data_IF_215710094744
#
_entry.id   IF_215710094744
#
_cell.length_a   1.000
_cell.length_b   1.000
_cell.length_c   1.000
_cell.angle_alpha   90.00
_cell.angle_beta   90.00
_cell.angle_gamma   90.00
#
_symmetry.space_group_name_H-M   'P 1'
#
loop_
_entity.id
_entity.type
_entity.pdbx_description
1 polymer ?
#
# COMPACT_ATOMS: atom_id res chain seq x y z
N UNK A 1 -23.85 -15.98 37.59
CA UNK A 1 -24.13 -15.65 36.36
C UNK A 1 -22.62 -15.21 36.10
N UNK A 2 -21.74 -15.82 35.61
CA UNK A 2 -20.38 -15.36 34.92
C UNK A 2 -20.31 -14.43 33.83
N UNK A 3 -19.84 -13.55 33.55
CA UNK A 3 -19.99 -13.02 32.23
C UNK A 3 -18.20 -12.36 32.43
N UNK A 4 -17.41 -13.32 31.74
CA UNK A 4 -15.80 -13.21 32.00
C UNK A 4 -15.31 -12.05 31.05
N UNK A 5 -15.07 -10.84 31.76
CA UNK A 5 -13.55 -10.56 31.56
C UNK A 5 -13.04 -10.93 29.94
N UNK A 6 -13.29 -10.52 28.72
CA UNK A 6 -12.45 -10.19 27.56
C UNK A 6 -11.14 -8.86 27.51
N UNK A 7 -10.50 -9.20 28.86
CA UNK A 7 -8.81 -8.69 28.52
C UNK A 7 -8.09 -9.25 26.76
N UNK A 8 -7.42 -7.48 26.45
CA UNK A 8 -6.02 -7.80 25.50
C UNK A 8 -6.43 -8.82 24.06
N UNK A 9 -6.45 -7.87 23.04
CA UNK A 9 -5.63 -7.19 21.78
C UNK A 9 -5.18 -6.44 21.72
N UNK A 10 -3.95 -5.36 22.48
CA UNK A 10 -3.32 -4.51 22.13
C UNK A 10 -2.56 -4.58 20.70
N UNK A 11 -3.30 -4.40 20.09
CA UNK A 11 -2.08 -3.40 18.46
C UNK A 11 -1.59 -2.51 18.74
N UNK A 12 -0.41 -2.33 18.20
CA UNK A 12 0.78 -1.62 18.52
C UNK A 12 -0.33 -0.25 17.45
N UNK A 13 -0.60 0.83 18.24
CA UNK A 13 -1.22 2.03 17.41
C UNK A 13 -0.20 2.74 16.73
N UNK A 14 0.29 2.07 15.17
CA UNK A 14 1.44 2.48 14.05
C UNK A 14 0.34 3.75 13.52
N UNK A 15 0.69 4.92 14.18
CA UNK A 15 0.39 5.61 13.07
C UNK A 15 -0.66 5.98 12.24
N UNK A 16 -2.07 6.52 12.63
CA UNK A 16 -3.43 6.33 12.57
C UNK A 16 -3.35 7.34 10.57
N UNK A 17 -1.90 7.68 10.55
CA UNK A 17 -2.23 8.44 9.50
C UNK A 17 -1.88 7.44 7.93
N UNK A 18 -0.69 6.71 8.52
CA UNK A 18 0.36 5.97 7.72
C UNK A 18 -0.95 4.82 6.99
N UNK A 19 -1.65 4.67 7.87
CA UNK A 19 -3.19 3.17 7.43
C UNK A 19 -4.11 3.62 7.03
N UNK A 20 -4.36 5.32 6.36
CA UNK A 20 -5.27 5.60 5.57
C UNK A 20 -5.02 6.29 4.84
N UNK A 21 -3.56 6.11 4.10
CA UNK A 21 -3.31 6.28 2.66
C UNK A 21 -2.28 5.27 1.86
N UNK A 22 -2.51 5.00 0.57
CA UNK A 22 -2.01 4.36 -0.17
C UNK A 22 -1.30 4.76 -1.67
N UNK A 23 -0.27 4.43 -1.68
CA UNK A 23 0.67 4.69 -2.88
C UNK A 23 0.60 4.06 -4.27
N UNK A 24 0.84 4.71 -5.62
CA UNK A 24 0.81 4.12 -7.08
C UNK A 24 1.49 2.62 -6.96
N UNK A 25 2.42 2.28 -6.15
CA UNK A 25 2.76 0.93 -5.63
C UNK A 25 2.27 -0.26 -5.10
N UNK A 26 1.55 0.34 -4.36
CA UNK A 26 -0.19 -0.27 -3.55
C UNK A 26 -0.48 -1.01 -4.50
N UNK A 27 -1.37 0.27 -5.57
CA UNK A 27 -2.50 -0.22 -6.16
C UNK A 27 -1.83 -1.34 -7.49
N UNK A 28 -0.78 -0.69 -8.20
CA UNK A 28 0.38 -1.73 -9.04
C UNK A 28 0.30 -3.37 -8.48
N UNK A 29 0.80 -3.22 -7.38
CA UNK A 29 1.28 -4.25 -7.09
C UNK A 29 -0.13 -5.27 -6.17
N UNK A 30 -1.07 -4.78 -5.76
CA UNK A 30 -2.31 -5.32 -5.75
C UNK A 30 -3.20 -5.74 -6.76
N UNK A 31 -2.50 -5.19 -8.08
CA UNK A 31 -3.08 -5.89 -9.40
C UNK A 31 -2.59 -6.68 -9.84
N UNK A 32 -1.12 -7.20 -9.34
CA UNK A 32 -0.10 -8.16 -9.69
C UNK A 32 0.60 -6.97 -11.12
N UNK A 33 0.88 -5.79 -11.40
CA UNK A 33 1.71 -5.47 -11.99
C UNK A 33 2.98 -4.61 -11.61
N UNK A 34 3.21 -5.46 -10.37
CA UNK A 34 5.05 -4.51 -9.83
C UNK A 34 6.11 -4.58 -11.08
N UNK A 35 5.98 -5.31 -11.85
CA UNK A 35 7.08 -5.01 -13.25
C UNK A 35 7.13 -4.34 -13.91
N UNK A 36 6.14 -3.46 -13.49
CA UNK A 36 6.14 -1.93 -14.51
C UNK A 36 6.52 -1.11 -14.16
N UNK A 37 7.59 -0.75 -15.04
CA UNK A 37 8.29 0.76 -14.77
C UNK A 37 7.58 1.60 -14.73
N UNK A 38 8.25 2.91 -13.90
CA UNK A 38 7.38 4.03 -13.21
C UNK A 38 6.85 4.77 -14.22
N UNK A 39 7.14 4.87 -15.24
CA UNK A 39 6.08 5.91 -16.44
C UNK A 39 4.80 4.97 -16.54
N UNK A 40 5.52 3.66 -16.97
CA UNK A 40 4.48 2.50 -17.26
C UNK A 40 3.01 2.49 -15.88
N UNK A 41 3.41 2.56 -15.03
CA UNK A 41 3.04 2.18 -13.38
C UNK A 41 1.54 3.66 -13.92
N UNK A 42 2.20 4.93 -14.17
CA UNK A 42 1.29 6.07 -13.82
C UNK A 42 0.82 6.18 -15.15
N UNK A 43 0.92 5.87 -16.21
CA UNK A 43 -0.29 5.68 -17.37
C UNK A 43 -1.12 4.65 -17.18
N UNK A 44 -0.79 3.93 -16.49
CA UNK A 44 -1.78 2.54 -16.12
C UNK A 44 -2.92 2.66 -14.98
N UNK A 45 -2.34 3.56 -14.06
CA UNK A 45 -3.11 3.79 -13.14
C UNK A 45 -3.88 5.18 -13.11
N UNK A 46 -3.62 5.88 -14.24
CA UNK A 46 -3.99 7.30 -14.98
C UNK A 46 -5.17 6.47 -16.02
N UNK A 47 -5.23 5.38 -16.49
CA UNK A 47 -6.17 4.47 -17.36
C UNK A 47 -6.94 4.05 -16.04
N UNK A 48 -6.74 3.62 -15.09
CA UNK A 48 -8.32 2.92 -14.37
C UNK A 48 -8.67 3.86 -13.45
N UNK A 49 -8.32 5.20 -13.60
CA UNK A 49 -9.17 5.92 -13.01
C UNK A 49 -9.90 6.25 -14.15
N UNK A 50 -9.44 7.00 -15.35
CA UNK A 50 -10.56 7.35 -16.49
C UNK A 50 -11.54 6.22 -16.78
N UNK A 51 -11.07 4.54 -16.91
CA UNK A 51 -11.76 3.79 -17.87
C UNK A 51 -12.39 2.98 -16.76
N UNK A 52 -12.11 2.47 -15.65
CA UNK A 52 -12.36 1.70 -14.69
C UNK A 52 -12.98 2.53 -13.27
N UNK A 53 -12.70 3.30 -12.79
CA UNK A 53 -13.62 4.53 -11.87
C UNK A 53 -12.86 4.02 -10.69
N UNK A 54 -11.41 3.78 -11.11
CA UNK A 54 -10.74 3.66 -9.50
C UNK A 54 -10.82 5.27 -8.81
N UNK A 55 -10.92 5.13 -7.91
CA UNK A 55 -11.10 6.57 -6.71
C UNK A 55 -9.79 7.57 -7.29
N UNK A 56 -9.96 8.81 -7.53
CA UNK A 56 -9.08 9.77 -7.57
C UNK A 56 -7.85 9.59 -6.47
N UNK A 57 -6.62 10.54 -6.42
CA UNK A 57 -5.69 10.45 -6.00
C UNK A 57 -5.84 11.90 -4.97
N UNK A 58 -5.29 12.03 -3.78
CA UNK A 58 -5.38 13.66 -3.24
C UNK A 58 -4.78 14.28 -3.84
N UNK A 59 -5.36 15.53 -4.09
CA UNK A 59 -4.35 16.94 -4.14
C UNK A 59 -3.26 17.33 -3.74
N UNK A 60 -2.10 17.29 -4.52
CA UNK A 60 -0.96 16.99 -4.14
C UNK A 60 -0.13 18.30 -5.06
N UNK A 61 0.79 18.85 -4.33
CA UNK A 61 1.59 20.06 -4.57
C UNK A 61 2.40 19.97 -5.55
N UNK A 62 2.34 20.20 -6.56
CA UNK A 62 3.43 20.20 -7.59
C UNK A 62 4.36 21.79 -7.89
N UNK A 63 5.42 21.98 -7.11
CA UNK A 63 5.71 23.42 -7.16
C UNK A 63 4.73 24.15 -6.43
N UNK A 64 4.22 25.15 -7.10
CA UNK A 64 3.25 26.80 -6.39
C UNK A 64 1.75 25.96 -6.73
N UNK A 65 1.71 24.89 -7.68
CA UNK A 65 0.27 24.26 -8.14
C UNK A 65 -0.64 23.29 -7.05
N UNK A 66 -1.47 22.89 -7.00
CA UNK A 66 -2.32 22.10 -6.54
C UNK A 66 -2.58 21.05 -7.73
N UNK A 67 -2.47 20.02 -7.46
CA UNK A 67 -2.82 19.26 -9.20
C UNK A 67 -3.14 18.09 -8.47
N UNK A 68 -3.97 17.72 -9.00
CA UNK A 68 -5.03 16.19 -9.07
C UNK A 68 -4.66 14.97 -9.76
N UNK A 69 -4.02 15.25 -11.19
CA UNK A 69 -2.94 14.26 -11.95
C UNK A 69 -2.56 12.89 -11.22
N UNK A 70 -2.90 12.21 -11.71
CA UNK A 70 -1.91 10.64 -11.49
C UNK A 70 -0.51 10.79 -11.45
N UNK A 71 0.23 11.22 -10.49
CA UNK A 71 1.71 10.84 -10.50
C UNK A 71 2.41 10.03 -9.55
N UNK A 72 3.37 9.52 -9.56
CA UNK A 72 3.99 8.79 -8.68
C UNK A 72 4.10 9.16 -7.24
N UNK A 73 3.89 10.31 -7.11
CA UNK A 73 3.88 10.50 -5.62
C UNK A 73 2.88 10.88 -4.96
N UNK A 74 1.80 10.64 -5.69
CA UNK A 74 0.30 10.85 -5.43
C UNK A 74 -0.05 10.12 -4.60
N UNK A 75 -1.18 10.19 -3.69
CA UNK A 75 -1.70 9.28 -2.50
C UNK A 75 -2.96 8.96 -2.57
N UNK A 76 -3.57 8.07 -2.43
CA UNK A 76 -4.98 7.67 -2.53
C UNK A 76 -5.41 7.33 -0.80
N UNK A 77 -6.88 7.58 -1.24
CA UNK A 77 -7.61 7.19 -0.18
C UNK A 77 -7.77 5.48 0.33
N UNK A 78 -6.76 4.92 1.24
CA UNK A 78 -6.68 3.19 1.02
C UNK A 78 -7.98 2.29 1.22
N UNK A 79 -8.77 2.87 2.17
CA UNK A 79 -9.99 2.05 2.04
C UNK A 79 -11.04 2.27 0.94
N UNK A 80 -10.69 3.60 0.33
CA UNK A 80 -11.72 3.60 -0.75
C UNK A 80 -11.31 2.64 -1.92
N UNK A 81 -9.63 2.46 -1.99
CA UNK A 81 -8.99 1.74 -2.95
C UNK A 81 -9.35 0.42 -2.94
N UNK A 82 -9.25 0.02 -1.65
CA UNK A 82 -9.23 -1.66 -1.05
C UNK A 82 -10.79 -1.85 -1.07
N UNK A 83 -11.85 -0.80 -1.28
CA UNK A 83 -13.33 -1.21 -1.46
C UNK A 83 -13.67 -1.71 -2.78
N UNK A 84 -12.59 -0.57 -3.97
CA UNK A 84 -13.06 -1.02 -5.57
C UNK A 84 -12.31 -2.33 -5.92
N UNK A 85 -10.86 -2.50 -5.24
CA UNK A 85 -10.58 -3.85 -5.77
C UNK A 85 -11.48 -5.00 -4.95
N UNK A 86 -11.68 -4.76 -3.90
CA UNK A 86 -13.34 -5.84 -3.91
C UNK A 86 -13.74 -6.43 -4.87
N UNK A 87 -14.35 -4.94 -5.64
CA UNK A 87 -14.95 -5.37 -6.21
C UNK A 87 -14.86 -5.19 -7.45
N UNK A 88 -13.50 -5.18 -7.46
CA UNK A 88 -13.21 -5.51 -9.18
C UNK A 88 -12.54 -6.90 -9.65
N UNK A 89 -12.71 -7.09 -8.25
CA UNK A 89 -11.73 -8.64 -7.86
C UNK A 89 -12.64 -9.96 -7.50
N UNK A 90 -12.95 -11.34 -7.91
CA UNK A 90 -13.96 -12.18 -7.67
C UNK A 90 -13.07 -12.30 -5.57
N UNK A 91 -14.11 -12.80 -4.98
CA UNK A 91 -13.74 -13.20 -3.48
C UNK A 91 -12.74 -13.99 -3.46
N UNK A 92 -12.60 -14.64 -4.22
CA UNK A 92 -11.50 -15.98 -4.10
C UNK A 92 -10.16 -15.57 -4.80
N UNK A 93 -10.12 -14.56 -5.34
CA UNK A 93 -8.84 -13.61 -5.33
C UNK A 93 -8.24 -12.37 -4.32
N UNK A 94 -9.01 -12.02 -3.66
CA UNK A 94 -8.70 -10.83 -2.83
C UNK A 94 -8.03 -11.26 -1.57
N UNK A 95 -8.21 -12.40 -0.55
CA UNK A 95 -7.16 -13.21 -0.01
C UNK A 95 -5.74 -13.50 -0.36
N UNK A 96 -5.60 -13.77 -1.29
CA UNK A 96 -4.19 -13.82 -2.30
C UNK A 96 -3.28 -13.11 -2.52
N UNK A 97 -4.16 -12.10 -3.06
CA UNK A 97 -3.53 -10.59 -3.04
C UNK A 97 -2.86 -10.21 -1.52
N UNK A 98 -3.87 -10.38 -0.68
CA UNK A 98 -3.23 -9.36 1.03
C UNK A 98 -2.27 -10.20 1.32
N UNK A 99 -1.67 -11.28 0.76
CA UNK A 99 -0.47 -11.84 1.78
C UNK A 99 0.06 -12.19 0.46
N UNK A 100 0.37 -11.52 -0.88
CA UNK A 100 1.40 -11.35 -1.52
C UNK A 100 1.51 -9.52 -1.37
N UNK A 101 0.77 -8.95 -1.17
CA UNK A 101 1.20 -7.57 -0.78
C UNK A 101 1.72 -7.64 0.66
N UNK A 102 1.22 -8.11 1.51
CA UNK A 102 2.57 -8.55 2.58
C UNK A 102 3.99 -9.17 2.34
N UNK A 103 4.04 -10.39 1.72
CA UNK A 103 5.60 -10.61 1.38
C UNK A 103 6.17 -9.74 0.60
N UNK A 104 5.94 -9.42 -0.60
CA UNK A 104 6.94 -8.31 -1.08
C UNK A 104 7.15 -7.01 -0.36
N UNK A 105 6.43 -6.30 0.65
CA UNK A 105 6.63 -5.61 1.66
C UNK A 105 7.61 -5.77 2.26
N UNK A 106 7.77 -6.61 2.76
CA UNK A 106 9.16 -7.52 3.67
C UNK A 106 10.26 -7.35 2.35
N UNK A 107 10.46 -7.92 1.16
CA UNK A 107 11.34 -7.73 0.41
C UNK A 107 11.43 -6.60 0.10
N UNK A 108 10.63 -5.85 0.26
CA UNK A 108 11.33 -4.11 -0.73
C UNK A 108 12.07 -3.54 0.97
N UNK A 109 10.87 -3.85 2.08
CA UNK A 109 12.13 -3.46 2.92
C UNK A 109 13.64 -4.14 3.69
N UNK A 110 13.54 -5.56 3.02
CA UNK A 110 14.81 -6.00 3.29
C UNK A 110 16.28 -5.82 1.54
N UNK A 111 15.65 -5.41 0.75
CA UNK A 111 16.03 -4.84 -0.05
C UNK A 111 16.24 -3.28 0.36
N UNK A 112 15.84 -2.16 0.73
CA UNK A 112 16.13 -1.32 1.26
C UNK A 112 17.03 -1.01 2.63
N UNK A 113 16.85 -2.49 3.12
CA UNK A 113 17.87 -3.37 4.56
C UNK A 113 19.42 -2.96 3.89
N UNK A 114 19.72 -3.97 2.65
CA UNK A 114 20.63 -4.09 1.86
C UNK A 114 21.18 -2.68 1.46
N UNK A 115 20.23 -1.52 1.13
CA UNK A 115 21.04 -0.58 0.47
C UNK A 115 21.62 0.36 1.53
N UNK A 116 21.10 -0.14 2.83
CA UNK A 116 21.51 1.26 3.93
C UNK A 116 22.65 1.26 4.50
N UNK A 117 23.31 -0.37 4.50
CA UNK A 117 24.64 -0.91 4.41
C UNK A 117 24.49 -0.94 6.52
N UNK A 118 23.07 -1.25 6.65
CA UNK A 118 23.02 -1.94 7.96
C UNK A 118 23.67 -3.14 8.23
N UNK A 119 24.86 -3.25 8.36
CA UNK A 119 25.75 -4.17 9.36
C UNK A 119 24.56 -5.06 10.42
N UNK A 120 23.83 -5.86 10.84
CA UNK A 120 23.42 -6.30 11.79
C UNK A 120 24.22 -7.09 12.55
N UNK A 121 23.78 -5.92 13.68
CA UNK A 121 24.68 -5.94 14.87
C UNK A 121 24.09 -7.10 15.55
N UNK A 122 25.19 -8.65 15.17
CA UNK A 122 25.03 -9.40 15.60
C UNK A 122 25.51 -9.55 16.97
N UNK A 123 24.34 -9.63 18.15
CA UNK A 123 24.12 -9.63 19.48
C UNK A 123 24.81 -11.04 19.93
N UNK A 124 26.46 -10.76 20.06
CA UNK A 124 26.66 -11.81 20.74
C UNK A 124 26.48 -11.60 22.42
N UNK A 125 25.64 -13.12 22.31
CA UNK A 125 25.62 -13.42 23.85
C UNK A 125 27.35 -13.68 24.64
N UNK A 126 27.61 -12.95 25.99
CA UNK A 126 28.81 -13.53 26.71
C UNK A 126 27.88 -13.24 28.08
#
# INVERSE_FOLDING_TARGET
MSYQNRSASAFPALSADEDRTCTIHYIVRALGRHDYGNHRRVTYVKKLVEERGLPAPFPHLRGSKLVDEVAMDSRWNRIAVEEWLHDFLPPDTAALLDRAAQSAAADDMDANAANLGLRLVTGGRQ
#
